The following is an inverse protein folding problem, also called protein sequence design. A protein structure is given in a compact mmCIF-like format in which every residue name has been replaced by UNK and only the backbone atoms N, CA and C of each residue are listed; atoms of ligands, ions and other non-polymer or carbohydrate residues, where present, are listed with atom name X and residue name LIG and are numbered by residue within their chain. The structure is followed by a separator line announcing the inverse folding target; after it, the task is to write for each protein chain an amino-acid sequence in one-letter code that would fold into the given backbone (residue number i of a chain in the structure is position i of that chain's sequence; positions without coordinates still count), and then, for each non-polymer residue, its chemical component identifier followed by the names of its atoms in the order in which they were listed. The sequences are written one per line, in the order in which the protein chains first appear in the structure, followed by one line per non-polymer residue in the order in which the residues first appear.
data_IF_400707058614
#
_entry.id   IF_400707058614
#
_cell.length_a   1.000
_cell.length_b   1.000
_cell.length_c   1.000
_cell.angle_alpha   90.00
_cell.angle_beta   90.00
_cell.angle_gamma   90.00
#
_symmetry.space_group_name_H-M   'P 1'
#
loop_
_entity.id
_entity.type
_entity.pdbx_description
1 polymer ?
#
# COMPACT_ATOMS: atom_id res chain seq x y z
N UNK A 1 -0.71 26.56 5.81
CA UNK A 1 -0.72 26.44 7.27
C UNK A 1 -1.74 25.23 7.38
N UNK A 2 -1.67 23.89 7.66
CA UNK A 2 -2.33 23.10 8.20
C UNK A 2 -3.54 23.47 9.41
N UNK A 3 -4.75 23.16 9.11
CA UNK A 3 -6.10 23.83 10.31
C UNK A 3 -6.11 22.43 10.72
N UNK A 4 -6.39 22.52 12.22
CA UNK A 4 -6.54 21.19 13.16
C UNK A 4 -8.10 21.44 13.05
N UNK A 5 -8.79 20.29 12.80
CA UNK A 5 -10.14 20.39 13.14
C UNK A 5 -10.14 19.06 14.38
N UNK A 6 -10.79 20.28 15.26
CA UNK A 6 -11.01 19.00 16.61
C UNK A 6 -12.41 17.86 16.10
N UNK A 7 -12.06 16.28 16.19
CA UNK A 7 -12.96 15.57 15.92
C UNK A 7 -14.04 15.21 15.71
N UNK A 8 -14.19 15.00 14.32
CA UNK A 8 -15.75 13.97 14.30
C UNK A 8 -16.27 13.17 14.85
N UNK A 9 -17.08 12.74 15.05
CA UNK A 9 -18.11 12.12 16.17
C UNK A 9 -18.30 10.99 15.89
N UNK A 10 -18.57 9.79 16.12
CA UNK A 10 -19.14 8.36 15.87
C UNK A 10 -20.64 8.66 15.62
N UNK A 11 -21.19 8.19 14.49
CA UNK A 11 -22.49 8.28 14.01
C UNK A 11 -23.16 7.11 13.66
N UNK A 12 -24.12 7.35 14.01
CA UNK A 12 -24.85 5.60 13.81
C UNK A 12 -26.24 5.63 12.76
N UNK A 13 -25.37 4.73 12.05
CA UNK A 13 -25.66 4.15 10.45
C UNK A 13 -26.94 2.85 10.28
N UNK A 14 -27.42 2.90 9.79
CA UNK A 14 -28.60 1.86 9.58
C UNK A 14 -28.44 1.13 7.82
N UNK A 15 -27.65 0.02 7.74
CA UNK A 15 -27.43 -0.44 7.08
C UNK A 15 -28.74 -1.60 6.32
N UNK A 16 -29.42 -1.68 7.17
CA UNK A 16 -30.44 -2.31 6.97
C UNK A 16 -31.28 -1.98 7.47
N UNK A 17 -32.48 -2.17 7.62
CA UNK A 17 -34.30 -2.15 8.34
C UNK A 17 -33.38 -2.85 9.46
N UNK A 18 -33.88 -2.46 10.87
CA UNK A 18 -33.89 -3.12 11.95
C UNK A 18 -32.33 -3.03 12.77
N UNK A 19 -31.09 -2.86 11.69
CA UNK A 19 -29.65 -2.89 12.06
C UNK A 19 -28.98 -1.94 11.84
N UNK A 20 -28.55 -1.41 13.01
CA UNK A 20 -27.57 0.48 13.40
C UNK A 20 -26.49 -0.45 13.32
N UNK A 21 -25.44 0.65 13.65
CA UNK A 21 -24.17 0.58 13.95
C UNK A 21 -23.84 1.58 14.11
N UNK A 22 -23.00 1.99 15.35
CA UNK A 22 -22.15 3.45 15.72
C UNK A 22 -20.51 3.44 14.92
N UNK A 23 -20.51 4.22 13.85
CA UNK A 23 -19.38 4.29 12.91
C UNK A 23 -18.95 5.49 13.71
N UNK A 24 -17.21 5.24 13.91
CA UNK A 24 -16.22 6.39 13.83
C UNK A 24 -15.94 6.67 12.55
N UNK A 25 -15.93 8.17 12.30
CA UNK A 25 -15.79 9.12 11.11
C UNK A 25 -14.39 8.39 10.23
N UNK A 26 -14.35 8.21 8.78
CA UNK A 26 -13.19 7.76 8.33
C UNK A 26 -11.84 8.71 8.67
N UNK A 27 -11.11 8.06 9.21
CA UNK A 27 -9.76 9.01 9.40
C UNK A 27 -8.64 7.66 9.29
N UNK A 28 -7.26 8.67 9.75
CA UNK A 28 -6.10 8.00 9.78
C UNK A 28 -6.31 6.79 10.70
N UNK A 29 -6.77 6.69 11.77
CA UNK A 29 -6.46 5.71 13.02
C UNK A 29 -7.06 4.46 12.41
N UNK A 30 -8.22 5.26 12.05
CA UNK A 30 -9.73 3.63 11.51
C UNK A 30 -8.36 3.15 10.09
N UNK A 31 -7.66 3.72 9.47
CA UNK A 31 -7.06 3.31 7.95
C UNK A 31 -5.91 2.36 8.89
N UNK A 32 -5.33 2.82 9.64
CA UNK A 32 -4.48 1.87 10.24
C UNK A 32 -4.79 0.52 11.06
N UNK A 33 -5.74 0.81 11.40
CA UNK A 33 -6.25 -0.50 12.31
C UNK A 33 -6.89 -1.44 11.49
N UNK A 34 -7.55 -0.78 10.20
CA UNK A 34 -8.24 -1.68 8.79
C UNK A 34 -6.95 -2.57 8.45
N UNK A 35 -5.92 -1.64 7.91
CA UNK A 35 -4.62 -2.49 7.87
C UNK A 35 -4.22 -3.76 8.27
N UNK A 36 -3.97 -3.71 9.33
CA UNK A 36 -3.85 -4.63 10.96
C UNK A 36 -4.60 -5.76 10.43
N UNK A 37 -6.14 -5.43 11.35
CA UNK A 37 -7.24 -6.13 10.99
C UNK A 37 -7.24 -7.00 8.89
N UNK A 38 -6.90 -6.68 8.29
CA UNK A 38 -7.22 -6.93 7.03
C UNK A 38 -5.55 -7.95 6.45
N UNK A 39 -4.83 -7.72 7.24
CA UNK A 39 -3.55 -8.82 7.28
C UNK A 39 -3.64 -10.48 8.09
N UNK A 40 -4.56 -10.15 9.39
CA UNK A 40 -5.11 -10.95 9.48
C UNK A 40 -5.96 -12.14 9.13
N UNK A 41 -6.80 -11.16 8.43
CA UNK A 41 -8.26 -11.57 7.83
C UNK A 41 -7.38 -12.33 6.65
N UNK A 42 -6.62 -11.67 5.87
CA UNK A 42 -5.92 -11.91 4.24
C UNK A 42 -5.61 -13.52 4.52
N UNK A 43 -4.57 -13.12 5.53
CA UNK A 43 -4.09 -15.26 6.21
C UNK A 43 -5.12 -15.74 6.00
N UNK A 44 -6.17 -15.72 7.21
CA UNK A 44 -7.12 -16.65 7.26
C UNK A 44 -7.78 -16.97 6.20
N UNK A 45 -7.88 -15.95 5.33
CA UNK A 45 -8.80 -16.45 4.20
C UNK A 45 -7.41 -16.95 2.69
N UNK A 46 -6.49 -17.62 3.42
CA UNK A 46 -5.54 -17.58 2.16
C UNK A 46 -5.59 -16.49 0.91
N UNK A 47 -5.47 -15.41 1.05
CA UNK A 47 -4.87 -14.19 0.40
C UNK A 47 -3.68 -13.86 0.53
N UNK A 48 -3.13 -13.88 -0.47
CA UNK A 48 -1.57 -13.60 -0.46
C UNK A 48 -1.27 -13.09 -1.22
N UNK A 49 -0.18 -11.95 -1.38
CA UNK A 49 0.85 -11.64 -2.11
C UNK A 49 2.06 -11.89 -2.75
N UNK A 50 1.79 -11.83 -4.31
CA UNK A 50 2.65 -13.02 -5.13
C UNK A 50 3.55 -11.49 -5.94
N UNK A 51 3.92 -12.23 -6.93
CA UNK A 51 4.68 -11.01 -7.96
C UNK A 51 3.17 -10.41 -9.38
N UNK A 52 1.77 -11.06 -9.20
CA UNK A 52 1.21 -10.87 -10.02
C UNK A 52 0.59 -9.67 -9.00
N UNK A 53 0.62 -9.81 -7.71
CA UNK A 53 -0.37 -8.63 -6.76
C UNK A 53 -1.24 -9.34 -5.93
N UNK A 54 -2.34 -9.24 -5.62
CA UNK A 54 -2.48 -9.85 -4.85
C UNK A 54 -3.73 -10.87 -5.01
N UNK A 55 -3.39 -12.24 -4.55
CA UNK A 55 -4.30 -13.38 -4.89
C UNK A 55 -5.58 -12.83 -4.50
N UNK A 56 -6.72 -14.11 -5.22
CA UNK A 56 -8.15 -13.76 -5.40
C UNK A 56 -8.37 -12.43 -5.10
N UNK A 57 -8.00 -11.24 -5.72
CA UNK A 57 -8.32 -10.08 -5.78
C UNK A 57 -9.72 -9.94 -4.76
N UNK A 58 -10.81 -10.32 -6.05
CA UNK A 58 -11.97 -10.30 -5.27
C UNK A 58 -12.64 -10.37 -4.02
N UNK A 59 -11.65 -11.72 -3.26
CA UNK A 59 -11.90 -11.78 -2.07
C UNK A 59 -10.82 -10.91 -1.36
N UNK A 60 -9.81 -10.51 -1.66
CA UNK A 60 -8.87 -9.45 -1.01
C UNK A 60 -9.40 -8.37 -0.97
N UNK A 61 -10.50 -7.75 -2.07
CA UNK A 61 -11.32 -6.54 -1.87
C UNK A 61 -12.29 -6.30 -0.78
N UNK A 62 -12.93 -7.83 -0.85
CA UNK A 62 -14.11 -7.87 0.15
C UNK A 62 -13.56 -8.08 1.52
N UNK A 63 -12.10 -8.28 1.67
CA UNK A 63 -11.78 -8.74 3.53
C UNK A 63 -11.35 -6.78 3.73
N UNK A 64 -10.65 -6.45 2.74
CA UNK A 64 -10.53 -4.99 2.62
C UNK A 64 -12.00 -3.71 3.32
N UNK A 65 -13.01 -4.03 2.69
CA UNK A 65 -14.12 -3.81 3.00
C UNK A 65 -14.36 -4.18 4.77
N UNK A 66 -14.96 -5.58 4.82
CA UNK A 66 -14.86 -5.88 6.14
C UNK A 66 -13.70 -5.23 7.34
N UNK A 67 -12.34 -5.04 7.17
CA UNK A 67 -11.81 -4.82 7.90
C UNK A 67 -11.80 -3.45 7.82
N UNK A 68 -12.61 -2.52 7.43
CA UNK A 68 -12.67 -1.23 7.53
C UNK A 68 -13.93 -1.40 8.03
N UNK A 69 -15.01 -1.69 8.27
CA UNK A 69 -16.20 -1.59 8.98
C UNK A 69 -15.69 -1.90 10.13
N UNK A 70 -15.26 -3.45 10.53
CA UNK A 70 -14.45 -3.83 11.53
C UNK A 70 -13.79 -2.70 12.27
N UNK A 71 -12.83 -2.13 11.74
CA UNK A 71 -12.33 -0.78 12.50
C UNK A 71 -12.87 0.19 13.09
N UNK A 72 -13.77 0.58 12.32
CA UNK A 72 -14.90 1.61 12.39
C UNK A 72 -16.17 1.41 13.52
N UNK A 73 -16.10 0.52 13.70
CA UNK A 73 -17.16 0.29 13.96
C UNK A 73 -17.39 0.37 15.67
N UNK A 74 -18.00 0.86 16.71
CA UNK A 74 -18.31 1.17 17.94
C UNK A 74 -18.99 -0.08 18.61
N UNK A 75 -20.58 -0.05 18.13
CA UNK A 75 -21.63 -0.69 18.95
C UNK A 75 -22.07 -0.97 17.87
N UNK A 76 -22.98 -2.28 18.19
CA UNK A 76 -24.13 -2.53 16.91
C UNK A 76 -25.36 -2.89 17.50
N UNK A 77 -26.82 -2.48 16.76
CA UNK A 77 -27.81 -3.15 17.04
C UNK A 77 -28.14 -3.92 16.40
N UNK A 78 -29.38 -5.12 16.37
CA UNK A 78 -30.31 -5.27 15.85
C UNK A 78 -29.15 -6.62 15.21
N UNK A 79 -28.29 -7.10 15.54
CA UNK A 79 -27.01 -8.23 15.50
C UNK A 79 -27.87 -9.29 16.34
N UNK A 80 -27.68 -10.65 16.55
CA UNK A 80 -27.40 -11.42 17.36
C UNK A 80 -26.70 -12.33 17.18
N UNK A 81 -26.55 -13.21 18.13
CA UNK A 81 -25.85 -14.61 18.01
C UNK A 81 -26.84 -16.01 17.89
N UNK A 82 -26.14 -17.31 17.63
CA UNK A 82 -26.85 -18.46 17.49
C UNK A 82 -28.04 -18.65 18.43
N UNK A 83 -27.72 -18.24 19.38
CA UNK A 83 -28.71 -18.64 20.17
C UNK A 83 -30.21 -17.53 20.50
N UNK A 84 -29.89 -16.35 19.41
CA UNK A 84 -30.53 -15.28 19.62
C UNK A 84 -30.35 -14.16 20.77
N UNK A 85 -28.83 -14.16 21.43
CA UNK A 85 -28.36 -12.95 22.15
C UNK A 85 -28.27 -11.52 21.74
N UNK A 86 -28.41 -10.64 21.74
CA UNK A 86 -28.64 -9.35 21.11
C UNK A 86 -26.35 -9.16 21.37
N UNK A 87 -25.87 -9.03 19.96
CA UNK A 87 -24.47 -8.72 20.05
C UNK A 87 -24.18 -7.61 19.96
N UNK A 88 -23.01 -6.42 20.61
CA UNK A 88 -23.28 -5.34 20.42
C UNK A 88 -21.62 -5.25 20.21
N UNK A 89 -21.04 -5.71 20.29
CA UNK A 89 -19.49 -5.72 19.52
C UNK A 89 -19.28 -6.75 18.80
N UNK A 90 -18.95 -6.78 17.76
CA UNK A 90 -18.27 -7.73 16.54
C UNK A 90 -17.01 -8.02 16.49
N UNK A 91 -16.85 -9.17 16.20
CA UNK A 91 -15.73 -9.66 16.05
C UNK A 91 -14.85 -8.95 14.63
N UNK A 92 -13.85 -9.07 14.33
CA UNK A 92 -13.63 -8.56 12.75
C UNK A 92 -14.19 -9.96 11.73
N UNK A 93 -13.90 -11.33 12.51
CA UNK A 93 -14.15 -12.68 11.36
C UNK A 93 -15.82 -12.61 11.65
N UNK A 94 -16.34 -12.00 12.87
CA UNK A 94 -17.80 -11.84 12.91
C UNK A 94 -18.33 -11.06 11.66
N UNK A 95 -17.61 -9.62 11.59
CA UNK A 95 -17.85 -8.83 10.76
C UNK A 95 -17.75 -9.42 9.43
N UNK A 96 -16.84 -10.03 8.63
CA UNK A 96 -16.52 -10.70 8.07
C UNK A 96 -17.42 -11.42 7.50
N UNK A 97 -18.17 -12.39 8.43
CA UNK A 97 -19.25 -13.25 8.03
C UNK A 97 -20.64 -12.48 8.16
N UNK A 98 -20.42 -11.88 8.61
CA UNK A 98 -22.14 -10.84 8.34
C UNK A 98 -21.88 -10.14 7.09
N UNK A 99 -21.01 -9.80 6.48
CA UNK A 99 -20.99 -9.34 5.19
C UNK A 99 -20.90 -10.31 4.18
N UNK A 100 -20.39 -11.49 4.46
CA UNK A 100 -20.79 -12.47 3.80
C UNK A 100 -21.58 -13.23 3.42
N UNK A 101 -22.90 -13.28 4.56
CA UNK A 101 -24.22 -13.54 4.67
C UNK A 101 -25.27 -12.56 4.20
N UNK A 102 -24.77 -10.84 3.98
CA UNK A 102 -26.14 -10.44 3.72
C UNK A 102 -25.30 -9.14 2.84
N UNK A 103 -25.62 -9.73 1.41
CA UNK A 103 -25.02 -8.68 0.57
C UNK A 103 -25.49 -7.35 0.44
N UNK A 104 -26.45 -7.15 1.32
CA UNK A 104 -27.19 -5.46 0.92
C UNK A 104 -26.65 -4.89 2.27
N UNK A 105 -26.09 -5.23 3.13
CA UNK A 105 -25.18 -4.64 3.93
C UNK A 105 -23.84 -4.27 3.59
N UNK A 106 -23.33 -5.37 2.77
CA UNK A 106 -21.96 -4.95 2.31
C UNK A 106 -22.12 -4.33 1.39
N UNK A 107 -23.06 -4.13 0.01
CA UNK A 107 -23.47 -3.01 -0.78
C UNK A 107 -23.18 -1.80 -0.13
N UNK A 108 -23.69 -1.56 1.18
CA UNK A 108 -24.25 -0.16 1.69
C UNK A 108 -23.00 0.52 2.17
N UNK A 109 -21.84 -0.59 2.96
CA UNK A 109 -20.53 -0.21 3.27
C UNK A 109 -19.47 0.00 2.22
N UNK A 110 -19.53 -0.80 1.19
CA UNK A 110 -18.47 -1.50 0.17
C UNK A 110 -18.63 0.42 -0.78
N UNK A 111 -19.94 0.86 -1.04
CA UNK A 111 -19.84 1.80 -1.58
C UNK A 111 -20.20 3.35 -0.91
N UNK A 112 -20.42 2.93 0.63
CA UNK A 112 -20.54 4.31 1.31
C UNK A 112 -18.93 4.35 2.01
N UNK A 113 -19.52 3.48 3.83
CA UNK A 113 -18.18 4.18 4.71
C UNK A 113 -16.72 3.23 3.87
N UNK A 114 -16.68 2.35 3.24
CA UNK A 114 -15.25 1.93 2.75
C UNK A 114 -14.79 2.79 1.68
N UNK A 115 -15.85 3.13 1.01
CA UNK A 115 -15.28 4.16 -0.49
C UNK A 115 -14.61 5.54 0.34
N UNK A 116 -15.20 5.83 1.31
CA UNK A 116 -15.01 6.91 1.81
C UNK A 116 -13.74 6.56 2.53
N UNK A 117 -12.94 5.59 3.56
CA UNK A 117 -11.84 5.28 3.96
C UNK A 117 -10.66 5.07 2.90
N UNK A 118 -11.03 4.46 1.69
CA UNK A 118 -10.50 4.37 0.70
C UNK A 118 -10.03 5.61 -0.01
N UNK A 119 -10.77 6.52 -0.76
CA UNK A 119 -10.54 7.87 -0.65
C UNK A 119 -9.56 8.23 0.07
N UNK A 120 -9.62 8.48 1.18
CA UNK A 120 -8.84 9.01 2.11
C UNK A 120 -7.36 8.89 1.84
N UNK A 121 -7.38 7.40 1.94
CA UNK A 121 -6.11 6.34 2.33
C UNK A 121 -5.54 6.74 0.80
N UNK A 122 -6.44 7.20 -0.46
CA UNK A 122 -5.56 7.35 -1.80
C UNK A 122 -4.81 8.53 -1.99
N UNK A 123 -5.59 9.98 -0.97
CA UNK A 123 -5.62 11.14 -1.41
C UNK A 123 -3.60 11.35 -1.47
N UNK A 124 -2.94 10.59 -0.52
CA UNK A 124 -1.72 10.60 -0.11
C UNK A 124 -0.77 10.28 -1.66
N UNK A 125 -1.29 9.37 -2.42
CA UNK A 125 -0.24 9.18 -4.00
C UNK A 125 -0.79 10.04 -5.02
N UNK A 126 -1.59 11.22 -4.49
CA UNK A 126 -2.18 12.17 -5.97
C UNK A 126 -0.54 13.33 -6.17
N UNK A 127 0.01 13.64 -4.99
CA UNK A 127 0.99 14.47 -4.87
C UNK A 127 2.70 13.83 -5.36
N UNK A 128 2.88 13.63 -6.65
CA UNK A 128 4.35 12.75 -6.99
C UNK A 128 4.71 14.49 -7.60
N UNK A 129 6.14 14.44 -6.56
CA UNK A 129 6.88 15.91 -6.85
C UNK A 129 7.13 16.21 -8.33
N UNK A 130 6.93 17.03 -8.95
CA UNK A 130 7.03 17.35 -10.63
C UNK A 130 8.76 17.52 -10.53
N UNK A 131 9.18 16.70 -11.71
CA UNK A 131 11.07 17.02 -11.92
C UNK A 131 11.43 18.28 -12.55
N UNK A 132 11.45 19.29 -11.99
CA UNK A 132 11.90 20.81 -12.36
C UNK A 132 12.64 21.19 -11.21
N UNK A 133 13.70 20.72 -11.16
CA UNK A 133 15.00 21.27 -11.01
C UNK A 133 15.32 22.27 -11.62
N UNK A 134 15.26 23.23 -11.60
CA UNK A 134 15.74 24.71 -11.81
C UNK A 134 17.16 24.60 -11.39
N UNK A 135 18.07 24.40 -12.20
CA UNK A 135 19.19 25.11 -11.84
C UNK A 135 20.56 24.45 -12.96
N UNK A 136 20.36 26.17 -13.92
CA UNK A 136 21.83 25.97 -14.53
C UNK A 136 21.18 27.06 -15.52
N UNK A 137 21.42 28.28 -14.21
CA UNK A 137 21.45 29.85 -14.94
C UNK A 137 23.32 29.83 -14.96
N UNK A 138 23.83 29.69 -16.41
CA UNK A 138 25.35 30.05 -16.82
C UNK A 138 25.51 31.48 -15.95
N UNK A 139 26.01 31.34 -15.21
CA UNK A 139 26.98 32.64 -14.75
C UNK A 139 28.11 32.99 -15.79
N UNK A 140 27.62 33.91 -16.35
CA UNK A 140 28.60 34.56 -17.20
C UNK A 140 29.95 34.87 -16.51
N UNK A 141 31.59 34.68 -16.88
CA UNK A 141 32.24 35.30 -16.08
C UNK A 141 32.45 37.34 -16.44
N UNK A 142 32.14 37.58 -15.43
CA UNK A 142 32.44 39.25 -15.17
C UNK A 142 34.08 39.20 -14.66
N UNK A 143 34.82 38.75 -15.45
CA UNK A 143 36.41 39.24 -14.98
C UNK A 143 37.01 39.96 -16.11
N UNK A 144 37.45 41.11 -16.37
CA UNK A 144 38.33 41.69 -17.16
C UNK A 144 40.02 41.83 -16.56
N UNK A 145 40.31 41.20 -17.48
CA UNK A 145 42.19 41.17 -17.05
C UNK A 145 42.82 41.68 -18.53
N UNK A 146 43.32 42.56 -18.37
CA UNK A 146 44.17 43.33 -19.70
C UNK A 146 45.42 42.31 -20.18
N UNK A 147 45.47 42.63 -21.55
CA UNK A 147 46.55 42.03 -21.95
C UNK A 147 47.65 42.92 -21.38
N UNK A 148 48.54 42.22 -21.47
CA UNK A 148 49.51 41.08 -23.02
C UNK A 148 51.30 40.76 -22.23
N UNK A 149 52.02 40.52 -22.97
CA UNK A 149 53.55 39.64 -22.96
C UNK A 149 54.15 39.02 -21.47
N UNK A 150 54.62 38.01 -21.81
CA UNK A 150 55.95 37.37 -22.20
C UNK A 150 56.25 36.24 -22.57
N UNK A 151 57.09 35.66 -23.58
CA UNK A 151 57.34 34.42 -24.33
C UNK A 151 57.77 33.45 -23.30
N UNK A 152 57.54 32.60 -23.97
CA UNK A 152 58.68 31.19 -24.09
C UNK A 152 58.24 30.05 -24.11
N UNK A 153 58.64 28.95 -25.21
CA UNK A 153 58.41 27.96 -25.65
C UNK A 153 58.94 26.44 -24.76
N UNK A 154 58.00 25.36 -25.09
CA UNK A 154 58.28 23.77 -25.44
C UNK A 154 57.26 23.03 -25.41
N UNK A 155 56.96 22.91 -26.37
CA UNK A 155 56.62 21.25 -27.04
C UNK A 155 56.32 20.00 -26.34
N UNK A 156 55.33 19.49 -27.12
CA UNK A 156 55.74 18.00 -27.46
C UNK A 156 54.58 17.01 -26.70
N UNK A 157 53.42 16.91 -27.06
CA UNK A 157 53.18 15.44 -27.99
C UNK A 157 52.27 14.35 -26.58
N UNK A 158 51.35 13.92 -26.81
CA UNK A 158 50.38 12.83 -25.93
C UNK A 158 50.75 11.74 -26.29
N UNK A 159 50.44 10.45 -25.36
CA UNK A 159 51.05 8.72 -26.02
C UNK A 159 49.56 8.46 -25.13
N UNK A 160 49.37 7.47 -25.58
CA UNK A 160 48.12 6.50 -25.60
C UNK A 160 48.63 4.88 -25.04
N UNK A 161 47.16 4.03 -24.56
CA UNK A 161 47.25 3.06 -24.70
C UNK A 161 47.96 2.09 -23.23
N UNK A 162 46.96 1.45 -22.81
CA UNK A 162 47.04 -0.32 -23.34
C UNK A 162 45.54 -0.90 -22.52
N UNK A 163 44.63 -1.85 -22.61
CA UNK A 163 43.96 -2.71 -22.15
C UNK A 163 44.65 -3.99 -21.66
N UNK A 164 44.34 -4.67 -20.10
CA UNK A 164 45.30 -6.16 -20.32
C UNK A 164 43.85 -6.98 -19.84
N UNK A 165 43.51 -7.87 -20.96
CA UNK A 165 42.33 -8.80 -20.44
C UNK A 165 43.32 -9.87 -19.85
N UNK A 166 42.28 -10.53 -18.96
CA UNK A 166 42.88 -12.12 -18.15
C UNK A 166 41.55 -12.27 -17.64
N UNK A 167 41.25 -13.65 -18.47
CA UNK A 167 40.39 -15.39 -18.24
C UNK A 167 41.21 -15.96 -18.82
N UNK A 168 41.05 -17.17 -18.23
CA UNK A 168 40.31 -18.45 -17.52
C UNK A 168 40.78 -19.20 -16.60
N UNK A 169 40.02 -20.40 -15.99
CA UNK A 169 39.64 -21.65 -16.17
C UNK A 169 38.89 -22.45 -15.05
N UNK A 170 38.38 -23.35 -15.50
CA UNK A 170 36.83 -24.09 -15.33
C UNK A 170 37.50 -25.38 -14.53
N UNK A 171 36.53 -26.41 -13.89
CA UNK A 171 36.05 -27.82 -13.68
C UNK A 171 35.25 -27.99 -12.86
N UNK A 172 34.36 -28.53 -12.80
CA UNK A 172 33.42 -29.45 -13.52
C UNK A 172 33.60 -30.79 -12.76
N UNK A 173 32.43 -31.02 -12.58
CA UNK A 173 31.55 -32.42 -12.72
C UNK A 173 30.43 -32.35 -10.84
N UNK A 174 29.45 -32.39 -11.39
CA UNK A 174 28.42 -33.54 -11.98
C UNK A 174 27.45 -35.05 -11.24
N UNK A 175 26.36 -34.77 -10.65
CA UNK A 175 25.87 -35.80 -10.45
C UNK A 175 24.46 -35.49 -9.68
N UNK A 176 23.56 -35.52 -10.74
CA UNK A 176 22.28 -36.77 -10.79
C UNK A 176 21.24 -36.28 -10.53
N UNK A 177 19.80 -36.38 -10.56
CA UNK A 177 18.56 -36.52 -10.02
C UNK A 177 18.37 -37.57 -10.17
N UNK A 178 17.27 -38.13 -9.51
CA UNK A 178 16.39 -38.85 -9.54
C UNK A 178 15.20 -38.85 -8.38
N UNK A 179 13.75 -38.24 -8.83
CA UNK A 179 12.55 -38.49 -8.27
C UNK A 179 11.65 -40.16 -9.19
N UNK A 180 10.84 -40.38 -9.06
CA UNK A 180 9.23 -40.32 -9.28
C UNK A 180 9.01 -41.17 -7.89
N UNK A 181 7.54 -40.64 -7.93
CA UNK A 181 6.78 -41.59 -7.37
C UNK A 181 5.47 -42.50 -7.80
N UNK A 182 4.77 -42.98 -7.74
CA UNK A 182 3.69 -43.32 -6.62
C UNK A 182 2.98 -45.37 -6.48
N UNK A 183 2.27 -45.74 -5.61
CA UNK A 183 1.24 -46.42 -5.72
C UNK A 183 1.92 -48.16 -4.57
N UNK A 184 1.05 -48.29 -3.62
CA UNK A 184 0.08 -48.82 -3.63
C UNK A 184 -0.72 -48.79 -1.95
#
# INVERSE_FOLDING_TARGET
MLQLKIAAQPEWLEPAHGVRVCMLPPSTPVILEARHISADLMRAQGVEWNEEGLSHLGQGLFVMTAAYVAAGAVEWEGVADETGAPIKTLTPEQVLALLAQRPNIFDFFDKGYAAEVYALNSEKNGSSPSPSGSSEREADPTAGTVADDNTAAATASPVPLTSTRRKPRRGGASGTSSTPAPAS
#
